data_IF_473714847431
#
_entry.id   IF_473714847431
#
_cell.length_a   1.000
_cell.length_b   1.000
_cell.length_c   1.000
_cell.angle_alpha   90.00
_cell.angle_beta   90.00
_cell.angle_gamma   90.00
#
_symmetry.space_group_name_H-M   'P 1'
#
loop_
_entity.id
_entity.type
_entity.pdbx_description
1 polymer ?
#
# COMPACT_ATOMS: atom_id res chain seq x y z
N UNK A 1 -11.52 -32.28 -12.15
CA UNK A 1 -11.98 -30.87 -11.69
C UNK A 1 -12.34 -29.45 -12.12
N UNK A 2 -13.43 -28.92 -12.34
CA UNK A 2 -13.62 -28.60 -13.00
C UNK A 2 -13.03 -27.14 -12.66
N UNK A 3 -12.27 -26.34 -13.42
CA UNK A 3 -11.90 -25.15 -13.49
C UNK A 3 -12.84 -24.14 -13.48
N UNK A 4 -13.60 -24.27 -12.22
CA UNK A 4 -14.42 -22.96 -12.28
C UNK A 4 -13.80 -21.40 -12.48
N UNK A 5 -14.18 -20.56 -13.64
CA UNK A 5 -13.64 -19.44 -13.12
C UNK A 5 -13.23 -18.75 -11.85
N UNK A 6 -11.96 -18.21 -11.29
CA UNK A 6 -11.79 -17.69 -10.31
C UNK A 6 -12.72 -16.32 -10.30
N UNK A 7 -13.45 -15.53 -9.87
CA UNK A 7 -14.24 -14.42 -9.51
C UNK A 7 -12.80 -13.56 -9.49
N UNK A 8 -12.53 -11.84 -9.88
CA UNK A 8 -11.34 -10.99 -9.35
C UNK A 8 -11.52 -10.83 -8.30
N UNK A 9 -12.90 -11.02 -7.80
CA UNK A 9 -13.05 -10.79 -6.07
C UNK A 9 -12.29 -11.11 -5.57
N UNK A 10 -12.09 -12.96 -5.72
CA UNK A 10 -11.82 -13.95 -4.92
C UNK A 10 -10.29 -14.03 -5.24
N UNK A 11 -9.56 -13.21 -5.65
CA UNK A 11 -8.16 -13.11 -6.12
C UNK A 11 -7.89 -11.40 -5.34
N UNK A 12 -8.56 -10.71 -5.34
CA UNK A 12 -8.26 -9.85 -5.09
C UNK A 12 -8.19 -9.46 -3.28
N UNK A 13 -9.11 -9.71 -3.24
CA UNK A 13 -9.87 -9.59 -2.04
C UNK A 13 -9.14 -10.19 -0.97
N UNK A 14 -8.88 -11.94 -1.10
CA UNK A 14 -7.54 -12.39 -0.24
C UNK A 14 -6.68 -11.38 -0.11
N UNK A 15 -5.68 -11.20 -0.91
CA UNK A 15 -4.73 -9.99 -1.23
C UNK A 15 -4.95 -8.85 -0.21
N UNK A 16 -6.18 -8.33 -0.71
CA UNK A 16 -5.79 -6.76 0.07
C UNK A 16 -5.99 -7.24 1.91
N UNK A 17 -6.52 -8.49 2.29
CA UNK A 17 -6.39 -8.74 3.53
C UNK A 17 -5.47 -8.92 4.19
N UNK A 18 -4.86 -10.13 2.89
CA UNK A 18 -3.24 -10.50 3.62
C UNK A 18 -2.56 -9.12 3.82
N UNK A 19 -2.05 -8.11 2.76
CA UNK A 19 -1.80 -7.17 2.49
C UNK A 19 -1.67 -6.20 3.98
N UNK A 20 -3.11 -6.24 4.28
CA UNK A 20 -3.90 -5.28 5.63
C UNK A 20 -2.94 -5.71 6.65
N UNK A 21 -3.13 -7.21 7.30
CA UNK A 21 -2.56 -7.80 7.97
C UNK A 21 -0.78 -7.59 7.97
N UNK A 22 -0.73 -7.27 6.77
CA UNK A 22 1.03 -7.27 7.11
C UNK A 22 1.57 -6.13 7.34
N UNK A 23 0.54 -4.89 7.15
CA UNK A 23 0.91 -3.42 7.30
C UNK A 23 0.56 -3.55 9.04
N UNK A 24 -0.51 -3.45 9.80
CA UNK A 24 -0.76 -3.99 10.85
C UNK A 24 0.18 -4.34 11.95
N UNK A 25 0.80 -5.45 11.27
CA UNK A 25 1.95 -6.19 11.57
C UNK A 25 3.01 -4.98 11.71
N UNK A 26 3.96 -4.29 10.47
CA UNK A 26 4.61 -3.46 10.47
C UNK A 26 4.21 -2.43 11.37
N UNK A 27 3.02 -1.80 11.36
CA UNK A 27 2.99 -0.68 12.34
C UNK A 27 2.81 -0.92 13.45
N UNK A 28 2.53 -1.80 14.30
CA UNK A 28 2.86 -2.74 15.54
C UNK A 28 4.08 -3.06 16.14
N UNK A 29 5.43 -2.88 15.17
CA UNK A 29 6.77 -3.22 15.37
C UNK A 29 7.21 -1.62 15.66
N UNK A 30 6.23 -1.09 14.89
CA UNK A 30 6.64 0.75 15.01
C UNK A 30 6.42 1.16 16.01
N UNK A 31 5.02 1.07 16.92
CA UNK A 31 4.62 1.28 18.23
C UNK A 31 5.27 0.76 18.94
N UNK A 32 6.00 -0.65 19.25
CA UNK A 32 6.48 -0.86 20.10
C UNK A 32 8.04 -0.56 20.07
N UNK A 33 8.74 -0.10 19.31
CA UNK A 33 9.86 0.88 19.24
C UNK A 33 9.99 2.19 19.04
N UNK A 34 8.94 2.44 20.22
CA UNK A 34 8.21 4.07 20.50
C UNK A 34 7.91 4.85 19.36
N UNK A 35 7.52 4.14 18.40
CA UNK A 35 7.32 4.99 17.06
C UNK A 35 7.93 5.86 16.53
N UNK A 36 9.64 4.58 16.59
CA UNK A 36 10.41 5.37 15.86
C UNK A 36 10.58 4.42 14.60
N UNK A 37 10.92 5.37 13.84
CA UNK A 37 11.24 4.46 12.19
C UNK A 37 12.62 4.28 12.02
N UNK A 38 13.30 3.21 12.32
CA UNK A 38 14.66 3.17 12.37
C UNK A 38 14.82 1.75 11.10
N UNK A 39 16.18 0.97 11.29
CA UNK A 39 16.61 -0.23 10.30
C UNK A 39 15.44 -1.51 10.81
N UNK A 40 15.48 -1.20 12.06
CA UNK A 40 14.44 -2.74 13.14
C UNK A 40 12.90 -2.40 12.24
N UNK A 41 12.21 -1.42 12.84
CA UNK A 41 10.76 -0.96 12.59
C UNK A 41 10.96 -0.82 11.13
N UNK A 42 12.01 -0.76 10.07
CA UNK A 42 11.83 -0.04 8.72
C UNK A 42 11.40 -1.36 7.93
N UNK A 43 12.54 -2.33 8.74
CA UNK A 43 12.34 -3.75 7.93
C UNK A 43 10.94 -4.39 7.94
N UNK A 44 10.45 -4.40 9.09
CA UNK A 44 8.98 -5.05 9.46
C UNK A 44 8.05 -4.91 8.30
N UNK A 45 8.17 -3.76 7.16
CA UNK A 45 7.74 -3.74 5.82
C UNK A 45 8.05 -4.99 4.85
N UNK A 46 9.29 -5.36 5.64
CA UNK A 46 10.11 -6.45 4.25
C UNK A 46 8.50 -7.32 3.84
N UNK A 47 8.04 -8.19 5.12
CA UNK A 47 7.09 -9.03 4.49
C UNK A 47 5.75 -8.78 3.89
N UNK A 48 5.38 -7.60 4.01
CA UNK A 48 4.51 -7.01 2.89
C UNK A 48 5.23 -7.04 1.51
N UNK A 49 6.46 -6.33 1.26
CA UNK A 49 6.96 -6.21 -0.24
C UNK A 49 6.97 -7.43 -0.13
N UNK A 50 7.75 -8.52 0.01
CA UNK A 50 8.08 -10.03 -0.57
C UNK A 50 6.48 -10.40 -0.72
N UNK A 51 5.51 -10.17 -0.06
CA UNK A 51 4.49 -10.93 -0.02
C UNK A 51 3.30 -9.88 -1.90
N UNK A 52 3.44 -8.85 -1.19
CA UNK A 52 3.63 -8.10 -2.72
C UNK A 52 4.03 -8.47 -3.88
N UNK A 53 4.78 -8.45 -4.22
CA UNK A 53 6.39 -9.05 -4.98
C UNK A 53 5.82 -10.71 -5.81
N UNK A 54 5.48 -11.40 -4.69
CA UNK A 54 5.45 -13.31 -4.80
C UNK A 54 3.66 -12.95 -5.75
N UNK A 55 2.78 -11.77 -4.68
CA UNK A 55 1.43 -11.76 -5.78
C UNK A 55 1.49 -11.44 -7.07
N UNK A 56 2.28 -10.80 -7.47
CA UNK A 56 2.22 -9.73 -8.82
C UNK A 56 3.30 -10.71 -9.29
N UNK A 57 3.72 -11.49 -9.61
CA UNK A 57 4.52 -12.51 -9.92
C UNK A 57 3.44 -13.82 -10.03
N UNK A 58 2.99 -14.99 -9.25
CA UNK A 58 1.87 -15.59 -9.60
C UNK A 58 0.91 -15.19 -9.94
N UNK A 59 0.20 -14.20 -9.91
CA UNK A 59 -1.23 -13.87 -10.06
C UNK A 59 -1.28 -13.45 -11.44
N UNK A 60 0.22 -12.83 -12.26
CA UNK A 60 0.30 -11.84 -13.07
C UNK A 60 -0.43 -12.28 -14.59
N UNK A 61 -0.71 -13.88 -14.96
CA UNK A 61 -1.48 -14.67 -15.77
C UNK A 61 -2.74 -14.42 -15.37
N UNK A 62 -3.32 -14.54 -14.65
CA UNK A 62 -5.10 -14.26 -14.48
C UNK A 62 -5.46 -12.87 -14.40
N UNK A 63 -4.50 -11.82 -13.61
CA UNK A 63 -4.82 -10.31 -13.76
C UNK A 63 -4.63 -9.95 -15.23
N UNK A 64 -3.29 -10.39 -15.73
CA UNK A 64 -3.50 -9.77 -17.60
C UNK A 64 -4.63 -9.74 -18.18
N UNK A 65 -5.54 -10.65 -17.80
CA UNK A 65 -6.37 -10.72 -18.79
C UNK A 65 -7.74 -10.09 -18.34
N UNK A 66 -6.97 -9.33 -17.14
CA UNK A 66 -8.53 -8.26 -16.67
C UNK A 66 -7.48 -7.03 -17.15
N UNK A 67 -8.45 -6.03 -17.55
CA UNK A 67 -8.06 -4.68 -18.71
C UNK A 67 -6.93 -3.85 -17.61
N UNK A 68 -7.55 -4.15 -16.15
CA UNK A 68 -6.57 -3.29 -15.25
C UNK A 68 -6.52 -4.49 -13.92
N UNK A 69 -6.40 -5.49 -13.79
CA UNK A 69 -5.81 -6.18 -12.99
C UNK A 69 -5.04 -5.85 -12.37
N UNK A 70 -3.64 -6.06 -12.81
CA UNK A 70 -2.31 -5.23 -12.36
C UNK A 70 -2.60 -4.21 -11.94
N UNK A 71 -2.65 -3.10 -12.15
CA UNK A 71 -2.93 -1.77 -12.62
C UNK A 71 -3.79 -1.87 -10.50
N UNK A 72 -4.93 -2.67 -10.48
CA UNK A 72 -5.71 -2.81 -9.20
C UNK A 72 -5.00 -3.14 -8.07
N UNK A 73 -4.23 -3.57 -8.51
CA UNK A 73 -3.28 -5.03 -7.50
C UNK A 73 -2.20 -3.82 -6.80
N UNK A 74 -1.52 -3.63 -7.80
CA UNK A 74 -0.76 -2.45 -7.22
C UNK A 74 -1.16 -1.11 -6.55
N UNK A 75 -2.79 -0.68 -6.90
CA UNK A 75 -3.41 0.60 -6.35
C UNK A 75 -3.36 0.08 -4.76
N UNK A 76 -4.06 -1.00 -4.58
CA UNK A 76 -4.78 -1.91 -3.28
C UNK A 76 -3.13 -1.43 -1.97
N UNK A 77 -1.88 -2.62 -2.98
CA UNK A 77 -0.91 -2.41 -1.87
C UNK A 77 -0.62 -1.19 -1.53
N UNK A 78 -0.64 -0.35 -2.76
CA UNK A 78 0.19 1.00 -2.77
C UNK A 78 -1.04 1.74 -1.26
N UNK A 79 -2.34 1.99 -1.08
CA UNK A 79 -3.47 2.28 -0.30
C UNK A 79 -3.13 1.57 1.05
N UNK A 80 -3.12 0.68 1.02
CA UNK A 80 -3.38 -0.31 2.34
C UNK A 80 -1.60 0.22 3.06
N UNK A 81 -0.79 -0.05 2.21
CA UNK A 81 0.67 0.48 2.96
C UNK A 81 0.78 2.20 3.37
N UNK A 82 0.53 2.98 2.31
CA UNK A 82 0.76 4.29 2.50
C UNK A 82 -0.35 4.85 3.63
N UNK A 83 -1.31 4.28 3.22
CA UNK A 83 -2.30 4.57 4.32
C UNK A 83 -2.56 4.47 5.76
N UNK A 84 -2.08 3.30 6.06
CA UNK A 84 -1.46 2.94 7.48
C UNK A 84 -0.51 3.68 7.92
N UNK A 85 0.69 3.93 7.58
CA UNK A 85 1.47 4.64 8.10
C UNK A 85 1.12 6.25 8.18
N UNK A 86 -0.14 6.77 7.36
CA UNK A 86 -0.30 8.42 7.65
C UNK A 86 -1.63 8.18 8.65
N UNK A 87 -2.29 7.12 8.89
CA UNK A 87 -3.35 6.65 10.02
C UNK A 87 -2.65 6.65 11.20
N UNK A 88 -1.32 6.08 11.11
CA UNK A 88 -0.49 6.16 12.19
C UNK A 88 0.02 7.12 13.25
N UNK A 89 0.74 7.98 11.53
CA UNK A 89 0.93 8.96 12.38
C UNK A 89 -0.10 10.24 12.83
N UNK A 90 -1.09 10.46 12.13
CA UNK A 90 -1.97 10.96 12.27
C UNK A 90 -2.67 10.64 13.71
N UNK A 91 -2.29 9.51 14.27
CA UNK A 91 -3.05 8.93 15.28
C UNK A 91 -2.02 9.74 16.99
N UNK A 92 -0.64 9.46 16.14
CA UNK A 92 0.29 9.98 17.29
C UNK A 92 0.36 11.56 17.25
N UNK A 93 -0.29 12.24 16.25
CA UNK A 93 -0.46 13.63 16.38
C UNK A 93 -1.79 14.08 17.14
N UNK A 94 -3.22 13.30 16.93
CA UNK A 94 -3.95 13.52 17.96
C UNK A 94 -3.73 12.70 19.27
N UNK A 95 -2.50 11.96 19.32
CA UNK A 95 -2.28 11.67 20.74
C UNK A 95 -1.60 12.59 22.02
N UNK A 96 -0.92 13.71 21.21
CA UNK A 96 0.23 13.98 21.37
C UNK A 96 -0.26 15.81 21.60
N UNK A 97 -1.23 15.66 21.09
CA UNK A 97 -2.33 16.95 21.43
C UNK A 97 -2.65 17.50 23.07
N UNK A 98 -1.89 18.43 23.89
CA UNK A 98 -1.89 19.13 24.96
C UNK A 98 -2.59 20.52 24.76
N UNK A 99 -3.85 20.50 25.13
CA UNK A 99 -4.29 21.93 24.93
C UNK A 99 -3.74 23.27 25.56
N UNK A 100 -2.62 22.81 26.39
CA UNK A 100 -1.65 24.01 26.68
C UNK A 100 -0.83 24.50 25.66
N UNK A 101 -0.25 23.51 24.77
CA UNK A 101 0.49 23.48 24.02
C UNK A 101 0.66 24.06 22.42
N UNK A 102 1.13 24.49 21.43
CA UNK A 102 1.09 24.97 20.28
C UNK A 102 1.31 23.68 19.35
N UNK A 103 -0.20 23.47 18.36
CA UNK A 103 0.08 22.03 17.85
C UNK A 103 1.47 21.36 17.40
N UNK A 104 1.82 20.92 17.56
CA UNK A 104 3.22 20.38 17.36
C UNK A 104 3.57 18.74 16.91
N UNK A 105 3.44 17.94 15.60
CA UNK A 105 3.69 16.70 15.82
C UNK A 105 5.29 15.90 15.95
N UNK A 106 5.96 15.61 16.59
CA UNK A 106 7.17 15.56 16.81
C UNK A 106 7.44 14.25 16.33
N UNK A 107 7.33 14.24 15.14
CA UNK A 107 7.77 12.71 14.40
C UNK A 107 9.61 12.27 14.25
N UNK A 108 9.63 11.76 14.71
CA UNK A 108 11.50 11.01 14.23
C UNK A 108 11.54 11.09 12.47
N UNK A 109 12.95 11.88 12.40
CA UNK A 109 13.36 12.10 10.82
C UNK A 109 12.85 10.39 9.77
N UNK A 110 13.17 9.79 10.37
CA UNK A 110 12.36 8.24 9.49
C UNK A 110 11.33 8.27 8.95
N UNK A 111 10.09 8.94 9.83
CA UNK A 111 8.73 8.95 9.33
C UNK A 111 8.69 9.77 7.79
N UNK A 112 9.72 10.72 7.74
CA UNK A 112 9.72 11.53 6.07
C UNK A 112 9.97 10.30 5.47
N UNK A 113 11.00 9.54 5.55
CA UNK A 113 11.05 7.93 4.82
C UNK A 113 9.68 7.63 4.45
N UNK A 114 8.74 6.88 5.27
CA UNK A 114 7.80 6.52 5.14
C UNK A 114 6.41 7.18 4.83
N UNK A 115 6.28 8.65 5.32
CA UNK A 115 5.22 9.60 4.63
C UNK A 115 5.50 9.79 2.99
N UNK A 116 6.62 10.58 2.52
CA UNK A 116 6.42 10.52 1.85
C UNK A 116 7.57 10.08 0.46
N UNK A 117 9.07 9.34 0.69
CA UNK A 117 9.72 8.74 0.11
C UNK A 117 8.85 7.15 -0.64
N UNK A 118 8.96 6.67 0.54
CA UNK A 118 7.55 5.26 -0.13
C UNK A 118 6.83 5.62 -0.80
N UNK A 119 5.55 6.66 -0.73
CA UNK A 119 4.77 7.24 -1.24
C UNK A 119 5.02 7.84 -2.80
N UNK A 120 5.95 8.80 -2.79
CA UNK A 120 6.63 9.24 -4.11
C UNK A 120 6.66 7.86 -4.96
N UNK A 121 8.20 7.28 -4.48
CA UNK A 121 8.70 6.46 -5.30
C UNK A 121 7.22 5.30 -5.77
N UNK A 122 5.95 4.96 -4.50
CA UNK A 122 5.34 3.95 -5.02
C UNK A 122 4.45 4.66 -6.29
N UNK A 123 3.77 5.71 -5.94
CA UNK A 123 3.03 6.53 -6.08
C UNK A 123 3.75 6.86 -7.83
N UNK A 124 4.58 7.31 -8.13
CA UNK A 124 5.66 7.29 -9.74
C UNK A 124 5.19 5.92 -10.21
N UNK A 125 5.36 5.09 -9.69
CA UNK A 125 5.67 3.51 -10.08
C UNK A 125 3.36 3.21 -10.43
N UNK A 126 2.95 3.57 -9.50
CA UNK A 126 1.52 3.28 -9.75
C UNK A 126 0.88 4.37 -10.91
N UNK A 127 1.49 5.47 -11.17
CA UNK A 127 1.46 6.90 -12.07
C UNK A 127 1.43 6.04 -13.74
N UNK A 128 2.87 5.68 -13.51
CA UNK A 128 3.66 4.74 -14.92
C UNK A 128 2.45 3.77 -15.11
N UNK A 129 2.45 2.85 -14.21
CA UNK A 129 1.28 1.90 -14.32
C UNK A 129 0.08 2.24 -15.08
N UNK A 130 -0.57 3.81 -14.51
CA UNK A 130 -1.75 4.08 -15.05
C UNK A 130 -1.87 4.28 -16.23
N UNK A 131 -0.79 5.24 -16.72
CA UNK A 131 -0.49 5.67 -17.94
C UNK A 131 -0.62 4.60 -19.01
N UNK A 132 0.74 3.55 -19.13
CA UNK A 132 0.66 2.64 -19.60
C UNK A 132 -0.40 1.40 -20.15
N UNK A 133 -1.49 1.47 -18.99
CA UNK A 133 -2.58 0.55 -19.03
C UNK A 133 -3.82 1.22 -19.92
N UNK A 134 -3.40 2.27 -19.63
CA UNK A 134 -4.44 3.94 -20.55
C UNK A 134 -4.24 3.86 -21.85
N UNK A 135 -2.37 3.59 -22.21
CA UNK A 135 -2.58 3.88 -23.60
C UNK A 135 -1.90 2.69 -24.15
N UNK A 136 -2.11 1.31 -23.41
CA UNK A 136 -1.87 -0.28 -24.15
C UNK A 136 -3.45 -0.77 -24.32
N UNK A 137 -4.53 -0.35 -23.09
CA UNK A 137 -6.09 -1.04 -23.77
C UNK A 137 -6.85 -0.11 -23.60
N UNK A 138 -6.79 1.59 -23.68
CA UNK A 138 -7.62 2.48 -23.77
C UNK A 138 -8.30 2.79 -23.00
N UNK A 139 -9.54 3.57 -22.70
CA UNK A 139 -10.24 3.49 -21.20
C UNK A 139 -11.85 3.17 -22.08
N UNK A 140 -12.81 3.96 -21.18
CA UNK A 140 -14.22 3.72 -22.14
C UNK A 140 -14.55 4.80 -23.31
N UNK A 141 -15.11 4.57 -24.10
CA UNK A 141 -15.41 4.81 -25.23
C UNK A 141 -17.18 6.34 -24.74
N UNK A 142 -16.61 7.19 -25.38
CA UNK A 142 -17.47 8.18 -25.18
C UNK A 142 -18.43 8.48 -26.71
N UNK A 143 -19.34 8.05 -26.72
CA UNK A 143 -20.16 8.42 -27.95
C UNK A 143 -20.60 9.63 -27.99
N UNK A 144 -19.73 10.74 -28.47
CA UNK A 144 -20.04 11.90 -28.40
C UNK A 144 -21.30 11.95 -30.51
#
# INVERSE_FOLDING_TARGET
MSNQPRSVVQILLPYAGIMAVLAVFANLVVAFRGSTIDAVSGSALLPAFVYYVYFQITARAELSRIRFGLLVAHLVAFLIVNLSYHIHAATLAVLSFDSNSEPSVSLSPGWFGVLFGMFCIWGLGLLIHTVASIASRGFEEISI
#
